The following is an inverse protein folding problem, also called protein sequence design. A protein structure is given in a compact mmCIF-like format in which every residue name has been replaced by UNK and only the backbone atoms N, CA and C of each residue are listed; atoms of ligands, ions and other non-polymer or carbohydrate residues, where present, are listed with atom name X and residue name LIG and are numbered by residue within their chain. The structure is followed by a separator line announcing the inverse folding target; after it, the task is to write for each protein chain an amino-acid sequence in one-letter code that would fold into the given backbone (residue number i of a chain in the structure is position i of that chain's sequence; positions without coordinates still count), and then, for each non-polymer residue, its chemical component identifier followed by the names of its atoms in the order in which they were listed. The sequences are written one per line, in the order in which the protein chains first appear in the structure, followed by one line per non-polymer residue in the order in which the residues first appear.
data_IF_742134480897
#
_entry.id   IF_742134480897
#
_cell.length_a   1.000
_cell.length_b   1.000
_cell.length_c   1.000
_cell.angle_alpha   90.00
_cell.angle_beta   90.00
_cell.angle_gamma   90.00
#
_symmetry.space_group_name_H-M   'P 1'
#
loop_
_entity.id
_entity.type
_entity.pdbx_description
1 polymer ?
#
# COMPACT_ATOMS: atom_id res chain seq x y z
N UNK A 1 38.79 11.03 -20.21
CA UNK A 1 37.73 12.10 -19.02
C UNK A 1 37.62 10.98 -17.88
N UNK A 2 37.83 10.40 -17.20
CA UNK A 2 37.46 9.30 -16.24
C UNK A 2 36.99 9.91 -15.00
N UNK A 3 35.92 9.71 -14.85
CA UNK A 3 35.13 10.28 -13.51
C UNK A 3 35.80 9.53 -12.29
N UNK A 4 35.83 10.45 -11.26
CA UNK A 4 36.85 10.89 -9.89
C UNK A 4 36.34 9.44 -9.16
N UNK A 5 37.04 8.61 -8.95
CA UNK A 5 37.28 7.18 -8.50
C UNK A 5 35.73 6.75 -6.65
N UNK A 6 35.71 8.28 -6.20
CA UNK A 6 35.04 8.28 -5.30
C UNK A 6 33.21 7.85 -5.91
N UNK A 7 32.88 8.74 -6.80
CA UNK A 7 31.31 8.29 -7.34
C UNK A 7 31.73 7.06 -7.89
N UNK A 8 32.83 6.62 -8.21
CA UNK A 8 32.19 4.66 -8.65
C UNK A 8 32.34 4.05 -7.25
N UNK A 9 32.97 3.84 -6.18
CA UNK A 9 32.60 3.80 -5.08
C UNK A 9 31.59 3.70 -4.54
N UNK A 10 30.81 4.87 -4.56
CA UNK A 10 29.33 5.38 -4.28
C UNK A 10 28.29 4.87 -4.58
N UNK A 11 28.40 4.75 -5.98
CA UNK A 11 27.53 4.42 -7.18
C UNK A 11 28.21 2.79 -7.07
N UNK A 12 28.74 2.38 -6.83
CA UNK A 12 29.26 1.00 -6.42
C UNK A 12 28.46 -0.04 -5.12
N UNK A 13 28.25 0.51 -4.29
CA UNK A 13 27.51 0.45 -3.02
C UNK A 13 26.33 0.61 -3.16
N UNK A 14 25.85 1.80 -3.54
CA UNK A 14 24.62 1.83 -3.67
C UNK A 14 23.53 1.05 -4.12
N UNK A 15 24.51 0.81 -5.42
CA UNK A 15 23.70 -0.25 -6.55
C UNK A 15 23.76 -1.46 -6.25
N UNK A 16 24.79 -2.10 -5.23
CA UNK A 16 24.39 -3.51 -4.38
C UNK A 16 23.45 -3.77 -3.54
N UNK A 17 23.14 -2.14 -2.70
CA UNK A 17 22.28 -1.92 -2.15
C UNK A 17 20.91 -2.03 -2.57
N UNK A 18 21.00 -1.16 -4.02
CA UNK A 18 19.97 -1.01 -4.19
C UNK A 18 18.99 -1.80 -5.06
N UNK A 19 19.82 -3.46 -4.96
CA UNK A 19 19.14 -4.16 -6.50
C UNK A 19 18.63 -5.39 -5.65
N UNK A 20 18.89 -5.68 -3.65
CA UNK A 20 18.29 -6.41 -3.15
C UNK A 20 17.23 -5.60 -2.66
N UNK A 21 16.93 -4.44 -2.25
CA UNK A 21 15.64 -3.41 -1.84
C UNK A 21 15.29 -3.23 -2.98
N UNK A 22 15.52 -2.98 -4.01
CA UNK A 22 14.12 -2.75 -5.06
C UNK A 22 13.89 -4.51 -5.66
N UNK A 23 14.53 -5.18 -5.53
CA UNK A 23 13.87 -6.57 -5.47
C UNK A 23 12.68 -6.65 -4.02
N UNK A 24 13.01 -6.73 -3.38
CA UNK A 24 12.12 -6.89 -1.85
C UNK A 24 11.02 -5.54 -2.02
N UNK A 25 11.12 -4.02 -2.67
CA UNK A 25 10.31 -3.08 -2.76
C UNK A 25 9.26 -3.53 -4.26
N UNK A 26 9.71 -4.17 -4.78
CA UNK A 26 8.76 -4.74 -5.96
C UNK A 26 7.69 -6.13 -5.57
N UNK A 27 8.35 -7.11 -5.02
CA UNK A 27 7.90 -8.33 -4.17
C UNK A 27 6.92 -7.62 -3.04
N UNK A 28 7.31 -6.91 -2.13
CA UNK A 28 6.20 -6.05 -1.82
C UNK A 28 5.01 -5.53 -2.06
N UNK A 29 5.54 -4.51 -3.26
CA UNK A 29 4.51 -3.84 -3.85
C UNK A 29 3.67 -4.93 -4.76
N UNK A 30 3.98 -5.71 -5.74
CA UNK A 30 2.70 -6.59 -5.98
C UNK A 30 1.12 -6.93 -5.96
N UNK A 31 1.62 -7.57 -3.87
CA UNK A 31 0.34 -7.66 -3.75
C UNK A 31 -0.71 -7.00 -3.40
N UNK A 32 -0.58 -5.45 -3.17
CA UNK A 32 -0.90 -4.11 -3.76
C UNK A 32 -1.36 -3.87 -4.40
N UNK A 33 -0.61 -4.05 -5.84
CA UNK A 33 -1.15 -3.69 -6.78
C UNK A 33 -2.13 -4.43 -7.33
N UNK A 34 -2.43 -6.04 -7.09
CA UNK A 34 -3.13 -6.45 -7.37
C UNK A 34 -4.48 -5.99 -6.19
N UNK A 35 -4.58 -5.91 -5.35
CA UNK A 35 -5.48 -5.39 -4.88
C UNK A 35 -5.88 -4.18 -4.71
N UNK A 36 -5.09 -3.04 -5.64
CA UNK A 36 -5.76 -2.21 -6.51
C UNK A 36 -6.46 -2.90 -7.28
N UNK A 37 -6.25 -3.67 -8.64
CA UNK A 37 -6.90 -4.02 -9.66
C UNK A 37 -8.09 -4.40 -9.57
N UNK A 38 -8.24 -5.43 -8.22
CA UNK A 38 -9.23 -5.92 -8.17
C UNK A 38 -10.06 -4.05 -7.19
N UNK A 39 -9.88 -4.10 -6.47
CA UNK A 39 -10.47 -2.70 -6.25
C UNK A 39 -11.69 -1.55 -7.11
N UNK A 40 -10.44 -2.01 -8.20
CA UNK A 40 -11.09 -0.81 -9.28
C UNK A 40 -11.81 -1.45 -10.57
N UNK A 41 -12.41 -2.98 -10.01
CA UNK A 41 -12.64 -3.48 -11.49
C UNK A 41 -13.96 -4.34 -10.90
N UNK A 42 -15.35 -4.56 -11.87
CA UNK A 42 -16.32 -4.14 -11.77
C UNK A 42 -16.10 -6.34 -10.72
N UNK A 43 -17.21 -6.27 -9.97
CA UNK A 43 -17.43 -8.00 -9.31
C UNK A 43 -18.14 -8.40 -10.41
N UNK A 44 -17.53 -9.03 -11.18
CA UNK A 44 -18.67 -9.97 -11.86
C UNK A 44 -19.05 -11.56 -12.07
N UNK A 45 -19.96 -11.82 -11.09
CA UNK A 45 -19.92 -13.58 -10.18
C UNK A 45 -20.40 -14.35 -11.28
N UNK A 46 -20.67 -14.06 -12.89
CA UNK A 46 -20.59 -14.71 -13.85
C UNK A 46 -19.60 -15.71 -14.45
N UNK A 47 -17.95 -15.28 -13.94
CA UNK A 47 -16.90 -15.69 -14.31
C UNK A 47 -16.16 -15.85 -13.22
N UNK A 48 -15.39 -17.33 -13.80
CA UNK A 48 -14.24 -17.31 -12.67
C UNK A 48 -13.43 -17.12 -13.29
N UNK A 49 -12.43 -16.32 -12.54
CA UNK A 49 -12.15 -15.68 -11.84
C UNK A 49 -13.27 -14.58 -11.89
N UNK A 50 -13.76 -13.97 -10.02
CA UNK A 50 -14.96 -13.10 -10.42
C UNK A 50 -15.04 -11.92 -10.39
N UNK A 51 -14.06 -11.49 -11.19
CA UNK A 51 -13.39 -10.25 -11.63
C UNK A 51 -13.22 -9.71 -12.80
N UNK A 52 -13.59 -8.66 -13.65
CA UNK A 52 -13.04 -8.50 -14.49
C UNK A 52 -11.66 -8.17 -15.11
N UNK A 53 -11.04 -8.38 -15.61
CA UNK A 53 -9.56 -8.10 -16.27
C UNK A 53 -9.84 -6.55 -16.31
N UNK A 54 -8.92 -5.26 -15.65
CA UNK A 54 -9.07 -3.92 -15.82
C UNK A 54 -8.08 -3.81 -17.28
N UNK A 55 -7.78 -4.56 -18.30
CA UNK A 55 -6.73 -4.22 -19.01
C UNK A 55 -7.00 -5.61 -19.90
N UNK A 56 -7.87 -5.56 -20.95
CA UNK A 56 -8.94 -6.51 -22.24
C UNK A 56 -7.74 -5.47 -23.34
N UNK A 57 -7.48 -6.59 -24.43
CA UNK A 57 -6.83 -6.90 -25.69
C UNK A 57 -8.11 -7.20 -26.72
N UNK A 58 -8.95 -6.16 -26.92
CA UNK A 58 -9.80 -6.16 -28.19
C UNK A 58 -9.25 -6.25 -29.56
N UNK A 59 -9.82 -7.60 -30.02
CA UNK A 59 -9.13 -8.18 -31.15
C UNK A 59 -7.68 -8.03 -31.42
N UNK A 60 -7.20 -8.04 -30.65
CA UNK A 60 -5.30 -7.70 -30.94
C UNK A 60 -5.07 -6.34 -31.32
N UNK A 61 -5.67 -5.36 -30.97
CA UNK A 61 -6.00 -4.01 -32.01
C UNK A 61 -5.91 -2.66 -31.03
N UNK A 62 -6.85 -2.73 -29.83
CA UNK A 62 -7.39 -2.23 -29.01
C UNK A 62 -7.17 -2.74 -27.63
N UNK A 63 -6.08 -1.58 -26.76
CA UNK A 63 -6.18 -1.62 -25.33
C UNK A 63 -7.59 -1.13 -24.71
N UNK A 64 -8.45 -1.93 -24.03
CA UNK A 64 -9.82 -1.39 -23.16
C UNK A 64 -9.52 -1.09 -21.61
N UNK A 65 -9.40 -0.52 -21.53
CA UNK A 65 -9.33 0.00 -19.85
C UNK A 65 -10.62 0.43 -19.36
N UNK A 66 -10.93 -0.55 -18.44
CA UNK A 66 -12.61 0.20 -17.39
C UNK A 66 -12.75 0.01 -16.30
N UNK A 67 -12.51 0.88 -15.59
CA UNK A 67 -12.42 1.23 -14.37
C UNK A 67 -13.66 1.21 -13.60
N UNK A 68 -14.02 0.76 -12.46
CA UNK A 68 -15.37 1.03 -11.84
C UNK A 68 -14.81 1.85 -10.57
N UNK A 69 -15.73 2.76 -10.79
CA UNK A 69 -15.13 4.67 -9.25
C UNK A 69 -16.59 4.45 -8.65
N UNK A 70 -17.39 3.68 -8.71
CA UNK A 70 -18.80 3.33 -7.97
C UNK A 70 -18.45 2.94 -7.03
N UNK A 71 -17.56 1.57 -7.15
CA UNK A 71 -17.22 0.96 -6.07
C UNK A 71 -16.91 1.45 -4.74
N UNK A 72 -16.23 2.44 -4.86
CA UNK A 72 -15.71 3.96 -3.79
C UNK A 72 -16.40 4.70 -3.50
N UNK A 73 -17.58 5.25 -4.67
CA UNK A 73 -18.79 5.85 -4.01
C UNK A 73 -19.71 4.94 -3.07
N UNK A 74 -19.58 3.68 -3.42
CA UNK A 74 -20.10 2.85 -2.37
C UNK A 74 -20.23 3.19 -0.97
N UNK A 75 -18.60 3.31 -0.95
CA UNK A 75 -18.01 3.16 0.63
C UNK A 75 -18.27 4.33 1.20
N UNK A 76 -18.48 5.49 0.36
CA UNK A 76 -19.22 6.81 1.17
C UNK A 76 -20.66 6.92 1.33
N UNK A 77 -21.30 5.83 0.51
CA UNK A 77 -22.83 6.58 0.15
C UNK A 77 -23.43 5.55 1.48
N UNK A 78 -23.16 4.43 1.65
CA UNK A 78 -23.50 3.65 2.78
C UNK A 78 -23.02 4.15 4.06
N UNK A 79 -24.03 4.31 4.87
CA UNK A 79 -23.89 4.70 5.97
C UNK A 79 -23.29 3.41 7.58
N UNK A 80 -23.57 2.48 7.17
CA UNK A 80 -22.46 1.24 7.97
C UNK A 80 -21.13 1.39 7.44
N UNK A 81 -20.52 1.29 6.17
CA UNK A 81 -19.26 1.41 5.88
C UNK A 81 -18.33 2.72 6.78
N UNK A 82 -19.08 3.80 6.33
CA UNK A 82 -18.70 5.10 7.32
C UNK A 82 -18.53 4.78 8.69
N UNK A 83 -19.40 4.38 9.57
CA UNK A 83 -19.98 3.93 10.53
C UNK A 83 -18.42 3.12 11.16
N UNK A 84 -18.31 1.72 10.68
CA UNK A 84 -17.53 0.83 10.79
C UNK A 84 -16.05 1.63 10.68
N UNK A 85 -15.89 2.73 9.79
CA UNK A 85 -14.48 3.02 9.51
C UNK A 85 -14.10 4.03 10.45
N UNK A 86 -15.29 4.98 11.05
CA UNK A 86 -15.14 5.80 12.44
C UNK A 86 -15.26 5.16 13.57
N UNK A 87 -15.73 3.91 13.91
CA UNK A 87 -15.64 3.27 14.88
C UNK A 87 -14.13 2.48 14.97
N UNK A 88 -13.59 2.27 13.83
CA UNK A 88 -11.74 1.36 13.93
C UNK A 88 -11.12 2.24 14.02
N UNK A 89 -11.24 3.74 13.54
CA UNK A 89 -10.51 4.78 13.99
C UNK A 89 -10.44 4.98 15.42
N UNK A 90 -11.67 5.55 15.72
CA UNK A 90 -11.79 5.72 17.80
C UNK A 90 -11.02 4.60 17.99
N UNK A 91 -11.42 3.40 17.64
CA UNK A 91 -10.71 2.67 18.67
C UNK A 91 -8.61 2.76 18.27
N UNK A 92 -8.91 2.77 17.59
CA UNK A 92 -6.94 3.03 17.07
C UNK A 92 -6.75 3.88 17.79
N UNK A 93 -6.93 5.37 17.34
CA UNK A 93 -6.84 6.26 18.16
C UNK A 93 -6.95 6.61 19.73
N UNK A 94 -7.73 5.74 20.39
CA UNK A 94 -7.82 5.75 22.33
C UNK A 94 -6.92 4.38 22.50
N UNK A 95 -6.86 3.49 21.53
CA UNK A 95 -5.28 2.41 22.03
C UNK A 95 -4.12 3.16 22.20
N UNK A 96 -3.77 3.68 20.98
CA UNK A 96 -2.66 4.60 20.96
C UNK A 96 -2.65 5.20 21.86
N UNK A 97 -3.53 6.20 22.39
CA UNK A 97 -3.32 7.42 23.11
C UNK A 97 -2.85 7.27 24.34
N UNK A 98 -3.75 5.51 24.64
CA UNK A 98 -3.27 5.19 26.29
C UNK A 98 -2.17 4.10 26.35
N UNK A 99 -1.82 3.51 24.83
CA UNK A 99 -0.45 2.91 25.11
C UNK A 99 1.01 4.16 25.30
N UNK A 100 0.43 5.79 24.13
CA UNK A 100 1.43 7.15 24.74
C UNK A 100 1.48 7.38 26.28
N UNK A 101 0.20 7.01 26.41
CA UNK A 101 0.51 7.56 28.16
C UNK A 101 1.24 6.69 29.46
N UNK A 102 1.03 5.65 28.82
CA UNK A 102 1.90 4.44 29.98
C UNK A 102 3.26 4.35 29.14
N UNK A 103 3.43 4.12 28.01
CA UNK A 103 4.52 3.73 27.30
C UNK A 103 5.57 5.13 27.61
N UNK A 104 5.15 6.12 26.94
CA UNK A 104 6.31 7.12 27.32
C UNK A 104 6.93 7.73 28.37
N UNK A 105 5.75 7.66 29.82
CA UNK A 105 6.52 7.85 31.10
C UNK A 105 7.46 6.69 31.59
N UNK A 106 7.33 5.51 31.14
CA UNK A 106 7.99 4.31 31.16
C UNK A 106 9.56 4.03 30.48
N UNK A 107 9.69 4.73 29.18
CA UNK A 107 10.88 5.03 28.98
C UNK A 107 11.42 6.16 29.06
N UNK A 108 10.59 7.75 30.25
CA UNK A 108 11.06 8.34 30.39
C UNK A 108 11.77 8.03 31.58
N UNK A 109 11.48 7.54 32.29
CA UNK A 109 11.67 7.02 33.60
C UNK A 109 13.37 6.24 33.42
N UNK A 110 12.92 5.29 32.66
CA UNK A 110 14.24 4.60 32.11
C UNK A 110 15.61 5.17 31.45
N UNK A 111 15.12 6.38 30.48
CA UNK A 111 16.16 7.24 30.02
C UNK A 111 17.01 7.99 31.11
N UNK A 112 16.09 7.83 32.29
CA UNK A 112 16.52 9.02 33.74
C UNK A 112 16.83 8.66 34.72
N UNK A 113 17.33 6.91 34.60
CA UNK A 113 17.77 6.13 35.79
C UNK A 113 19.24 5.97 34.89
N UNK A 114 19.62 7.37 35.22
CA UNK A 114 21.24 6.90 35.87
C UNK A 114 21.58 7.01 37.17
#
# INVERSE_FOLDING_TARGET
MTPPGFLRRLMGRSTVIAIPYGWLGFFFLVPFLIVLTISLSTADTSQSPPFTPLLEWVDGKALQVVLNLGNYMFLFSDDLYVVAYLNSLKTAAVSTFFCLLIGYPMAYAMARAD
#
